data_IF_372493581367
#
_entry.id   IF_372493581367
#
_cell.length_a   1.000
_cell.length_b   1.000
_cell.length_c   1.000
_cell.angle_alpha   90.00
_cell.angle_beta   90.00
_cell.angle_gamma   90.00
#
_symmetry.space_group_name_H-M   'P 1'
#
loop_
_entity.id
_entity.type
_entity.pdbx_description
1 polymer ?
#
# COMPACT_ATOMS: atom_id res chain seq x y z
N UNK A 1 -5.13 3.48 -1.65
CA UNK A 1 -5.63 2.92 -0.25
C UNK A 1 -3.88 2.46 0.05
N UNK A 2 -3.45 2.61 1.25
CA UNK A 2 -2.56 1.96 2.23
C UNK A 2 -2.45 0.72 2.79
N UNK A 3 -1.69 -0.93 2.82
CA UNK A 3 -1.51 -1.69 3.32
C UNK A 3 -0.40 -1.95 4.48
N UNK A 4 -0.68 -2.32 5.50
CA UNK A 4 0.57 -2.67 6.42
C UNK A 4 0.64 -4.63 6.97
N UNK A 5 2.14 -4.75 6.95
CA UNK A 5 2.26 -6.40 6.84
C UNK A 5 3.61 -6.45 7.62
N UNK A 6 3.36 -7.42 8.20
CA UNK A 6 4.22 -7.46 9.13
C UNK A 6 5.11 -9.49 8.94
N UNK A 7 6.00 -9.16 9.13
CA UNK A 7 6.86 -10.14 8.81
C UNK A 7 7.89 -11.18 9.65
N UNK A 8 7.90 -12.49 9.89
CA UNK A 8 9.02 -13.41 10.58
C UNK A 8 10.45 -13.04 10.53
N UNK A 9 10.86 -11.92 9.21
CA UNK A 9 11.78 -11.64 8.92
C UNK A 9 12.36 -10.45 9.46
N UNK A 10 11.17 -9.43 10.73
CA UNK A 10 11.54 -8.68 11.76
C UNK A 10 11.31 -7.08 10.64
N UNK A 11 10.92 -6.97 9.59
CA UNK A 11 10.39 -5.80 8.93
C UNK A 11 8.78 -5.70 8.49
N UNK A 12 8.73 -4.43 8.84
CA UNK A 12 7.24 -4.32 8.39
C UNK A 12 7.32 -3.42 7.26
N UNK A 13 6.07 -3.77 6.00
CA UNK A 13 6.33 -3.18 5.04
C UNK A 13 5.15 -2.29 4.77
N UNK A 14 5.01 -1.06 4.05
CA UNK A 14 4.02 -0.49 3.36
C UNK A 14 3.72 -0.90 1.98
N UNK A 15 2.50 -1.04 1.86
CA UNK A 15 2.04 -1.25 0.33
C UNK A 15 1.28 -0.07 0.25
N UNK A 16 1.15 0.62 -1.06
CA UNK A 16 0.10 0.98 -2.02
C UNK A 16 -1.00 0.33 -3.12
N UNK A 17 -1.81 0.29 -2.83
CA UNK A 17 -3.02 -0.41 -3.77
C UNK A 17 -3.21 0.74 -4.88
N UNK A 18 -2.75 0.46 -5.82
CA UNK A 18 -3.64 1.38 -7.41
C UNK A 18 -3.79 0.65 -8.32
N UNK A 19 -5.42 1.16 -8.69
CA UNK A 19 -6.15 0.68 -9.60
C UNK A 19 -5.88 1.13 -11.02
N UNK A 20 -5.69 -0.22 -12.06
CA UNK A 20 -4.80 -0.54 -12.73
C UNK A 20 -6.17 -0.41 -13.86
N UNK A 21 -6.37 0.95 -14.34
CA UNK A 21 -7.56 1.85 -15.52
C UNK A 21 -7.10 0.03 -16.49
N UNK A 22 -8.10 -0.19 -17.02
CA UNK A 22 -7.91 -1.03 -18.21
C UNK A 22 -8.13 0.17 -18.91
N UNK A 23 -7.34 0.49 -19.76
CA UNK A 23 -7.27 0.99 -21.05
C UNK A 23 -7.62 0.31 -22.00
N UNK A 24 -8.87 0.05 -22.74
CA UNK A 24 -9.48 -1.31 -23.74
C UNK A 24 -8.21 -1.12 -24.41
N UNK A 25 -7.67 -2.17 -24.27
CA UNK A 25 -7.09 -3.12 -25.63
C UNK A 25 -8.58 -3.21 -26.60
N UNK A 26 -8.22 -2.69 -27.65
CA UNK A 26 -9.15 -2.66 -28.66
C UNK A 26 -9.15 -3.97 -29.29
N UNK A 27 -9.59 -5.43 -28.93
CA UNK A 27 -9.38 -6.49 -29.36
C UNK A 27 -9.06 -6.59 -30.72
N UNK A 28 -7.64 -7.15 -30.81
CA UNK A 28 -7.11 -7.31 -31.85
C UNK A 28 -8.10 -8.67 -32.93
N UNK A 29 -8.86 -8.01 -34.09
CA UNK A 29 -9.41 -8.89 -34.68
C UNK A 29 -8.58 -10.34 -35.11
N UNK A 30 -8.91 -11.35 -33.91
CA UNK A 30 -8.53 -13.00 -34.65
C UNK A 30 -9.48 -13.02 -35.54
N UNK A 31 -8.56 -13.09 -36.89
CA UNK A 31 -8.92 -13.61 -37.95
C UNK A 31 -9.07 -15.06 -38.26
N UNK A 32 -10.27 -15.18 -38.45
CA UNK A 32 -10.88 -16.35 -39.08
C UNK A 32 -9.99 -17.71 -39.88
N UNK A 33 -9.39 -18.75 -38.75
CA UNK A 33 -8.87 -20.11 -39.24
C UNK A 33 -10.13 -20.74 -40.02
N UNK A 34 -10.23 -20.62 -40.62
CA UNK A 34 -11.97 -21.31 -41.44
C UNK A 34 -10.10 -23.06 -41.67
N UNK A 35 -10.77 -23.57 -40.42
CA UNK A 35 -10.36 -25.18 -41.17
C UNK A 35 -12.21 -25.86 -41.89
N UNK A 36 -11.67 -25.53 -43.14
CA UNK A 36 -12.93 -26.18 -43.77
C UNK A 36 -12.64 -27.60 -43.98
N UNK A 37 -13.92 -28.67 -43.25
CA UNK A 37 -13.19 -30.25 -43.60
C UNK A 37 -14.72 -30.87 -42.89
N UNK A 38 -15.89 -31.13 -43.37
CA UNK A 38 -16.63 -32.49 -42.97
C UNK A 38 -17.21 -32.50 -41.90
N UNK A 39 -18.51 -31.80 -41.49
CA UNK A 39 -19.67 -32.64 -40.86
C UNK A 39 -20.77 -31.89 -40.69
N UNK A 40 -21.33 -32.48 -41.16
CA UNK A 40 -23.37 -32.06 -41.02
C UNK A 40 -23.81 -31.06 -40.43
N UNK A 41 -24.58 -30.02 -40.52
CA UNK A 41 -25.67 -28.93 -40.29
C UNK A 41 -26.68 -29.41 -39.31
N UNK A 42 -26.47 -29.27 -38.16
CA UNK A 42 -27.45 -29.54 -37.36
C UNK A 42 -27.56 -28.84 -35.76
N UNK A 43 -28.54 -27.88 -35.63
CA UNK A 43 -29.35 -27.35 -34.58
C UNK A 43 -28.29 -27.33 -33.17
N UNK A 44 -27.94 -26.08 -32.71
CA UNK A 44 -28.58 -25.43 -31.70
C UNK A 44 -28.33 -23.99 -31.50
N UNK A 45 -29.26 -23.39 -31.21
CA UNK A 45 -29.39 -21.58 -30.90
C UNK A 45 -28.49 -21.93 -29.44
N UNK A 46 -27.07 -21.48 -29.58
CA UNK A 46 -26.61 -21.50 -28.54
C UNK A 46 -27.23 -19.67 -28.06
N UNK A 47 -27.99 -19.77 -27.03
CA UNK A 47 -28.03 -18.28 -26.17
C UNK A 47 -26.76 -18.03 -25.80
N UNK A 48 -26.53 -16.50 -25.93
CA UNK A 48 -24.82 -16.25 -25.77
C UNK A 48 -25.62 -15.85 -24.08
N UNK A 49 -24.73 -16.78 -23.32
CA UNK A 49 -24.90 -17.04 -21.79
C UNK A 49 -24.03 -15.39 -21.57
N UNK A 50 -24.78 -14.77 -21.26
CA UNK A 50 -24.32 -13.16 -20.77
C UNK A 50 -23.10 -13.90 -19.62
N UNK A 51 -22.40 -14.32 -19.67
CA UNK A 51 -21.47 -14.49 -18.36
C UNK A 51 -21.06 -13.01 -18.04
N UNK A 52 -21.94 -12.81 -16.55
CA UNK A 52 -21.79 -11.37 -16.50
C UNK A 52 -20.64 -11.64 -15.89
N UNK A 53 -19.72 -10.20 -16.74
CA UNK A 53 -18.60 -9.60 -16.42
C UNK A 53 -18.53 -9.09 -15.49
N UNK A 54 -18.20 -9.44 -14.31
CA UNK A 54 -17.84 -9.10 -13.32
C UNK A 54 -16.83 -7.87 -13.06
N UNK A 55 -17.12 -6.63 -13.15
CA UNK A 55 -16.22 -5.61 -13.45
C UNK A 55 -15.50 -5.67 -12.29
N UNK A 56 -14.64 -6.09 -11.93
CA UNK A 56 -13.65 -6.31 -10.83
C UNK A 56 -12.20 -5.41 -11.42
N UNK A 57 -12.06 -4.09 -11.70
CA UNK A 57 -10.98 -3.53 -12.02
C UNK A 57 -9.55 -4.15 -11.17
N UNK A 58 -9.06 -4.46 -12.38
CA UNK A 58 -7.74 -5.01 -11.95
C UNK A 58 -7.16 -4.34 -11.05
N UNK A 59 -6.57 -4.52 -9.59
CA UNK A 59 -6.00 -3.52 -8.83
C UNK A 59 -4.42 -4.25 -8.82
N UNK A 60 -3.10 -3.40 -8.50
CA UNK A 60 -1.93 -4.27 -8.51
C UNK A 60 -1.20 -3.46 -6.87
N UNK A 61 -0.96 -4.16 -6.14
CA UNK A 61 0.04 -3.69 -4.88
C UNK A 61 1.13 -2.95 -5.33
N UNK A 62 1.76 -2.20 -4.68
CA UNK A 62 3.34 -1.80 -4.96
C UNK A 62 3.87 -1.46 -3.26
N UNK A 63 5.09 -2.26 -3.43
CA UNK A 63 5.59 -1.61 -2.17
C UNK A 63 6.22 -0.20 -2.28
N UNK A 64 5.84 0.43 -0.97
CA UNK A 64 6.42 2.23 -1.15
C UNK A 64 7.46 2.01 -0.22
N UNK A 65 7.53 1.29 0.84
CA UNK A 65 8.49 1.58 2.07
C UNK A 65 8.54 0.21 2.93
N UNK A 66 9.27 0.13 3.60
CA UNK A 66 10.12 -0.78 4.58
C UNK A 66 10.25 -0.09 6.19
N UNK A 67 10.13 -0.47 7.14
CA UNK A 67 10.73 -0.39 8.81
C UNK A 67 11.37 -1.57 8.92
N UNK A 68 12.47 -0.80 9.26
CA UNK A 68 13.43 -2.00 9.69
C UNK A 68 14.18 -1.62 11.30
N UNK A 69 13.85 -2.61 11.77
CA UNK A 69 14.37 -2.02 13.00
C UNK A 69 14.76 -3.40 14.12
N UNK A 70 13.55 -4.22 14.13
CA UNK A 70 13.21 -5.90 14.93
C UNK A 70 14.39 -6.69 14.34
N UNK A 71 14.91 -7.39 14.92
CA UNK A 71 15.67 -8.32 15.12
C UNK A 71 15.08 -9.91 14.71
N UNK A 72 13.82 -10.05 15.40
CA UNK A 72 13.19 -11.07 15.19
C UNK A 72 11.46 -10.72 14.26
N UNK A 73 11.16 -11.92 15.20
CA UNK A 73 9.60 -11.83 13.49
C UNK A 73 8.29 -10.73 14.55
N UNK A 74 8.09 -9.96 13.83
CA UNK A 74 6.83 -9.20 14.33
C UNK A 74 5.63 -9.28 14.30
N UNK A 75 5.27 -9.93 16.01
CA UNK A 75 4.01 -9.87 15.70
C UNK A 75 2.25 -9.81 15.87
N UNK A 76 2.90 -8.21 16.11
CA UNK A 76 1.64 -6.97 15.98
C UNK A 76 2.49 -5.94 15.73
N UNK A 77 1.06 -5.20 15.05
CA UNK A 77 1.37 -3.53 14.89
C UNK A 77 0.04 -3.17 15.44
N UNK A 78 0.38 -1.43 15.94
CA UNK A 78 -0.95 -0.82 15.87
C UNK A 78 -0.61 0.37 15.22
N UNK A 79 -1.65 0.85 14.51
CA UNK A 79 -1.62 2.28 13.54
C UNK A 79 -2.11 3.19 14.17
N UNK A 80 -1.45 4.45 14.42
CA UNK A 80 -2.35 5.82 15.03
C UNK A 80 -2.18 6.72 13.57
N UNK A 81 -3.22 6.81 12.86
CA UNK A 81 -3.18 8.06 12.49
C UNK A 81 -2.03 8.57 12.14
N UNK A 82 -2.30 10.27 12.56
CA UNK A 82 -1.28 11.26 12.48
C UNK A 82 0.16 11.35 13.65
N UNK A 83 -0.11 9.96 14.45
CA UNK A 83 0.77 9.74 15.48
C UNK A 83 1.72 8.61 14.97
N UNK A 84 1.64 7.79 13.98
CA UNK A 84 2.93 6.73 13.73
C UNK A 84 2.46 5.30 13.52
N UNK A 85 3.25 4.42 13.64
CA UNK A 85 3.10 3.05 14.01
C UNK A 85 3.52 2.78 15.38
N UNK A 86 2.93 1.44 15.67
CA UNK A 86 4.22 0.80 17.17
C UNK A 86 4.11 -0.53 16.35
N UNK A 87 5.42 -1.23 16.90
CA UNK A 87 5.38 -2.47 16.23
C UNK A 87 5.66 -3.26 17.73
N UNK A 88 5.36 -4.45 17.92
CA UNK A 88 6.21 -5.72 18.50
C UNK A 88 6.86 -6.44 17.91
N UNK A 89 7.73 -7.54 18.66
CA UNK A 89 8.37 -8.37 18.34
C UNK A 89 8.56 -9.43 19.03
N UNK A 90 8.83 -10.86 19.23
CA UNK A 90 9.72 -12.20 19.71
C UNK A 90 11.00 -11.61 20.40
N UNK A 91 11.60 -10.23 19.75
CA UNK A 91 12.52 -9.75 20.00
C UNK A 91 12.63 -9.44 21.83
N UNK A 92 11.17 -9.13 22.10
CA UNK A 92 11.21 -8.35 23.53
C UNK A 92 11.06 -6.42 23.11
N UNK A 93 11.15 -6.00 22.09
CA UNK A 93 11.04 -4.63 21.83
C UNK A 93 9.98 -4.02 21.26
N UNK A 94 9.73 -2.87 21.72
CA UNK A 94 8.15 -2.21 20.92
C UNK A 94 8.92 -0.80 20.62
N UNK A 95 8.72 -0.88 19.61
CA UNK A 95 9.44 0.02 18.49
C UNK A 95 8.60 0.94 18.64
N UNK A 96 8.60 2.40 17.94
CA UNK A 96 7.24 3.54 17.98
C UNK A 96 7.93 4.07 16.68
N UNK A 97 7.75 3.75 15.65
CA UNK A 97 7.53 4.56 14.25
C UNK A 97 7.04 6.11 14.25
N UNK A 98 7.86 6.95 13.91
CA UNK A 98 7.49 8.31 13.37
C UNK A 98 7.61 8.80 12.41
N UNK A 99 6.75 9.97 12.20
CA UNK A 99 7.43 11.17 10.98
C UNK A 99 8.40 11.69 11.98
N UNK A 100 9.80 11.90 11.03
CA UNK A 100 11.13 12.79 11.47
C UNK A 100 11.02 13.95 11.43
N UNK A 101 10.29 14.41 10.04
CA UNK A 101 10.17 15.77 9.39
C UNK A 101 9.09 16.32 10.76
N UNK A 102 8.12 15.83 10.94
CA UNK A 102 7.09 16.08 12.03
C UNK A 102 7.41 16.30 13.22
N UNK A 103 8.07 15.17 13.99
CA UNK A 103 8.74 15.42 15.35
C UNK A 103 9.91 16.07 15.66
N UNK A 104 10.81 16.45 14.42
CA UNK A 104 11.58 17.41 14.31
C UNK A 104 11.29 19.18 14.45
N UNK A 105 10.67 19.15 13.54
CA UNK A 105 9.37 20.66 13.47
C UNK A 105 9.09 20.96 15.01
N UNK A 106 7.77 19.32 15.69
CA UNK A 106 7.56 19.60 17.05
C UNK A 106 8.69 19.93 18.39
N UNK A 107 9.52 19.27 18.13
CA UNK A 107 10.54 19.62 19.00
C UNK A 107 11.29 20.88 18.88
N UNK A 108 11.63 21.39 17.31
CA UNK A 108 11.95 22.80 17.36
C UNK A 108 11.10 23.81 17.43
N UNK A 109 9.79 23.68 17.32
CA UNK A 109 8.58 24.62 18.51
C UNK A 109 8.71 24.72 19.49
N UNK A 110 8.69 23.52 20.46
CA UNK A 110 8.88 23.45 22.09
C UNK A 110 10.26 24.55 21.88
N UNK A 111 11.46 24.22 22.10
CA UNK A 111 12.48 24.90 22.21
C UNK A 111 12.32 26.34 21.56
N UNK A 112 11.85 27.07 20.77
CA UNK A 112 11.69 27.88 20.85
C UNK A 112 10.54 29.01 21.43
N UNK A 113 9.22 28.34 22.08
CA UNK A 113 8.37 28.68 23.02
C UNK A 113 9.71 28.74 24.57
N UNK A 114 10.12 27.57 24.44
CA UNK A 114 11.23 27.42 26.11
C UNK A 114 11.87 28.65 26.05
N UNK A 115 12.87 28.95 25.04
CA UNK A 115 13.63 30.34 24.66
C UNK A 115 12.86 31.59 25.13
N UNK A 116 11.62 31.62 24.40
CA UNK A 116 10.89 32.76 24.71
C UNK A 116 10.30 33.11 26.49
N UNK A 117 9.92 32.08 26.49
CA UNK A 117 9.56 31.98 28.42
C UNK A 117 11.07 32.05 28.89
N UNK A 118 12.15 31.44 28.47
CA UNK A 118 13.28 32.29 29.37
C UNK A 118 14.02 33.34 28.75
N UNK A 119 13.13 34.03 28.15
CA UNK A 119 14.00 35.59 27.82
C UNK A 119 15.27 35.17 26.72
N UNK A 120 15.41 34.32 26.53
CA UNK A 120 16.72 34.21 25.36
C UNK A 120 16.73 34.27 24.27
N UNK A 121 15.24 34.77 23.63
CA UNK A 121 14.98 34.27 22.01
C UNK A 121 15.49 36.05 21.62
N UNK A 122 15.20 36.93 22.75
CA UNK A 122 15.84 38.48 22.51
C UNK A 122 17.22 39.21 22.92
N UNK A 123 17.92 38.03 23.38
CA UNK A 123 19.39 38.37 24.08
C UNK A 123 20.17 38.33 22.81
N UNK A 124 19.78 39.65 21.51
CA UNK A 124 20.67 40.26 20.78
C UNK A 124 21.37 41.11 21.43
N UNK A 125 23.05 41.34 21.86
CA UNK A 125 23.54 42.26 21.76
C UNK A 125 23.39 43.60 21.11
#
# INVERSE_FOLDING_TARGET
RQLISCSEDGSVRIWELREKQQLAAEPLPTGFFNMWGFGRVNKQASQPVKKQQENTTPCSLELIGDLIGHSSSVEMFLHFEDHGLVTCSADHLIILWKNGERESGLRSLKLFQKLEENGDLYLTV
#
